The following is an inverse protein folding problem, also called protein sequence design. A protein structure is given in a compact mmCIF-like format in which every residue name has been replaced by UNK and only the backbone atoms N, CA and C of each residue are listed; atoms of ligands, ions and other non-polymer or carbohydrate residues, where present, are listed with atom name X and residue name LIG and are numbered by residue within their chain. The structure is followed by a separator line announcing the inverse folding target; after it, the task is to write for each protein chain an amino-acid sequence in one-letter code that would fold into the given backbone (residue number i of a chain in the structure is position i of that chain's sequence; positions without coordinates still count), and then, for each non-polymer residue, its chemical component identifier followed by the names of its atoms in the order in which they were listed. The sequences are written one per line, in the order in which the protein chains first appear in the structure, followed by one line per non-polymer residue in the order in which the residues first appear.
data_IF_704565829187
#
_entry.id   IF_704565829187
#
_cell.length_a   1.000
_cell.length_b   1.000
_cell.length_c   1.000
_cell.angle_alpha   90.00
_cell.angle_beta   90.00
_cell.angle_gamma   90.00
#
_symmetry.space_group_name_H-M   'P 1'
#
loop_
_entity.id
_entity.type
_entity.pdbx_description
1 polymer ?
#
# COMPACT_ATOMS: atom_id res chain seq x y z
N UNK A 1 4.91 17.65 1.71
CA UNK A 1 5.69 16.27 1.11
C UNK A 1 5.65 15.74 0.21
N UNK A 2 6.33 15.92 -0.58
CA UNK A 2 5.29 15.32 -2.17
C UNK A 2 6.02 14.03 -2.44
N UNK A 3 4.25 13.43 -2.68
CA UNK A 3 4.20 11.57 -2.43
C UNK A 3 4.83 11.66 -4.09
N UNK A 4 5.82 10.51 -4.33
CA UNK A 4 6.72 9.91 -5.05
C UNK A 4 5.69 8.51 -5.49
N UNK A 5 4.85 8.51 -6.59
CA UNK A 5 4.04 7.37 -7.03
C UNK A 5 5.02 7.04 -8.42
N UNK A 6 5.06 5.66 -8.68
CA UNK A 6 5.66 5.19 -10.38
C UNK A 6 4.22 5.55 -11.51
N UNK A 7 4.69 6.64 -12.08
CA UNK A 7 3.53 6.78 -13.26
C UNK A 7 3.47 6.06 -13.98
N UNK A 8 4.64 5.27 -14.36
CA UNK A 8 4.79 3.48 -14.78
C UNK A 8 3.91 2.42 -14.97
N UNK A 9 3.32 2.84 -13.36
CA UNK A 9 2.78 2.04 -13.15
C UNK A 9 2.73 0.38 -12.86
N UNK A 10 4.38 0.10 -12.47
CA UNK A 10 5.20 -0.91 -12.98
C UNK A 10 5.61 -1.36 -11.46
N UNK A 11 5.97 -0.46 -10.50
CA UNK A 11 6.88 -0.28 -8.82
C UNK A 11 5.29 -0.97 -8.13
N UNK A 12 4.88 -1.52 -6.74
CA UNK A 12 3.99 -1.11 -5.89
C UNK A 12 4.59 -0.40 -4.97
N UNK A 13 5.12 0.97 -4.91
CA UNK A 13 5.67 1.94 -4.65
C UNK A 13 4.71 3.11 -4.19
N UNK A 14 4.26 3.29 -2.95
CA UNK A 14 3.73 5.04 -2.83
C UNK A 14 4.65 5.42 -1.66
N UNK A 15 4.77 6.56 -1.36
CA UNK A 15 6.10 6.96 -0.52
C UNK A 15 6.95 8.34 -0.61
N UNK A 16 7.16 8.36 0.16
CA UNK A 16 8.23 10.30 0.37
C UNK A 16 9.48 9.61 -0.43
N UNK A 17 10.97 10.33 -1.03
CA UNK A 17 11.38 10.20 -1.61
C UNK A 17 12.62 9.58 -0.81
N UNK A 18 12.78 9.65 0.26
CA UNK A 18 13.66 8.76 1.47
C UNK A 18 13.02 7.71 1.47
N UNK A 19 12.40 7.27 1.36
CA UNK A 19 11.65 5.49 1.27
C UNK A 19 11.77 5.23 -0.16
N UNK A 20 11.51 5.96 -0.88
CA UNK A 20 12.34 4.88 -2.45
C UNK A 20 14.03 4.94 -2.42
N UNK A 21 14.68 6.08 -1.96
CA UNK A 21 16.02 5.45 -1.45
C UNK A 21 16.32 4.42 -0.83
N UNK A 22 15.34 4.21 -0.05
CA UNK A 22 15.60 3.27 1.13
C UNK A 22 15.41 1.91 0.41
N UNK A 23 14.36 1.73 -0.09
CA UNK A 23 13.67 0.75 -0.65
C UNK A 23 14.51 0.17 -2.08
N UNK A 24 15.42 1.38 -2.93
CA UNK A 24 16.51 1.15 -3.90
C UNK A 24 17.30 0.75 -3.37
N UNK A 25 18.14 0.77 -2.11
CA UNK A 25 19.48 0.76 -1.49
C UNK A 25 18.97 -0.99 -0.93
N UNK A 26 17.63 -1.13 -0.64
CA UNK A 26 17.31 -2.76 -0.63
C UNK A 26 17.40 -4.06 -1.45
N UNK A 27 16.80 -3.45 -2.48
CA UNK A 27 16.77 -4.11 -3.93
C UNK A 27 18.00 -4.36 -4.94
N UNK A 28 19.22 -2.81 -4.46
CA UNK A 28 20.32 -3.22 -4.77
C UNK A 28 21.28 -3.61 -3.91
N UNK A 29 21.32 -4.62 -2.75
CA UNK A 29 21.85 -5.09 -2.10
C UNK A 29 21.25 -6.93 -2.60
N UNK A 30 20.06 -6.67 -2.73
CA UNK A 30 19.39 -7.70 -2.79
C UNK A 30 19.91 -8.55 -4.38
N UNK A 31 19.87 -7.43 -5.00
CA UNK A 31 20.72 -7.91 -6.41
C UNK A 31 21.89 -8.16 -6.39
N UNK A 32 22.71 -7.83 -5.46
CA UNK A 32 23.86 -8.14 -5.22
C UNK A 32 24.30 -9.50 -5.05
N UNK A 33 23.65 -9.93 -3.70
CA UNK A 33 23.36 -11.18 -3.18
C UNK A 33 23.17 -12.34 -4.70
N UNK A 34 22.18 -11.89 -5.02
CA UNK A 34 21.18 -12.61 -6.34
C UNK A 34 22.83 -13.24 -7.18
N UNK A 35 23.64 -11.93 -7.76
CA UNK A 35 24.90 -12.61 -8.80
C UNK A 35 25.77 -12.91 -7.24
N UNK A 36 26.26 -13.16 -6.29
CA UNK A 36 27.38 -13.25 -5.80
C UNK A 36 26.90 -14.71 -4.67
N UNK A 37 25.65 -15.29 -4.62
CA UNK A 37 25.43 -16.07 -3.80
C UNK A 37 25.28 -17.73 -4.76
N UNK A 38 26.21 -18.60 -3.83
CA UNK A 38 26.44 -19.67 -4.10
C UNK A 38 25.32 -20.76 -3.72
N UNK A 39 24.31 -20.21 -3.00
CA UNK A 39 23.46 -20.90 -2.13
C UNK A 39 21.86 -20.49 -2.90
N UNK A 40 20.82 -21.27 -3.09
CA UNK A 40 19.82 -21.10 -3.44
C UNK A 40 18.84 -20.45 -1.90
N UNK A 41 19.51 -21.21 -0.96
CA UNK A 41 18.64 -20.40 0.31
C UNK A 41 18.84 -19.02 0.74
N UNK A 42 20.07 -18.33 0.65
CA UNK A 42 20.63 -17.09 0.64
C UNK A 42 19.97 -16.25 -0.59
N UNK A 43 19.73 -16.66 -1.80
CA UNK A 43 18.99 -16.07 -2.78
C UNK A 43 17.56 -15.86 -2.09
N UNK A 44 16.94 -17.25 -2.10
CA UNK A 44 15.38 -16.91 -1.79
C UNK A 44 15.14 -16.42 -0.31
N UNK A 45 16.10 -16.41 0.87
CA UNK A 45 15.97 -15.40 2.09
C UNK A 45 15.92 -13.91 1.60
N UNK A 46 16.71 -13.03 1.23
CA UNK A 46 17.11 -11.81 0.56
C UNK A 46 16.03 -11.52 -0.26
N UNK A 47 15.71 -12.17 -1.19
CA UNK A 47 14.23 -12.17 -2.04
C UNK A 47 13.18 -11.79 -0.96
N UNK A 48 12.87 -12.67 -0.34
CA UNK A 48 11.63 -12.64 0.25
C UNK A 48 11.93 -11.56 1.59
N UNK A 49 13.12 -11.45 2.49
CA UNK A 49 12.94 -10.20 3.05
C UNK A 49 12.73 -8.83 2.42
N UNK A 50 13.42 -8.62 1.37
CA UNK A 50 13.46 -7.75 0.48
C UNK A 50 11.45 -7.44 -0.08
N UNK A 51 10.74 -8.42 -0.27
CA UNK A 51 9.50 -8.23 -0.74
C UNK A 51 8.66 -8.22 0.81
N UNK A 52 9.48 -8.76 1.67
CA UNK A 52 8.37 -8.48 2.76
C UNK A 52 8.54 -6.83 3.01
N UNK A 53 9.86 -6.22 3.43
CA UNK A 53 9.90 -4.70 3.50
C UNK A 53 9.43 -3.82 2.38
N UNK A 54 8.84 -4.20 1.67
CA UNK A 54 8.55 -3.56 -0.16
C UNK A 54 6.77 -3.45 0.53
N UNK A 55 5.82 -4.66 0.68
CA UNK A 55 4.67 -4.78 0.89
C UNK A 55 4.35 -4.11 2.03
N UNK A 56 5.10 -4.32 3.50
CA UNK A 56 4.87 -3.53 4.62
C UNK A 56 5.28 -1.93 4.23
N UNK A 57 5.97 -1.69 3.93
CA UNK A 57 6.25 0.37 3.21
C UNK A 57 4.78 0.57 2.33
N UNK A 58 4.67 -0.39 1.58
CA UNK A 58 3.56 0.04 0.82
C UNK A 58 1.98 0.25 1.38
N UNK A 59 1.57 -0.95 2.31
CA UNK A 59 0.83 -1.04 3.33
C UNK A 59 0.83 0.82 4.40
N UNK A 60 1.92 0.64 4.70
CA UNK A 60 2.07 2.42 5.58
C UNK A 60 1.76 3.38 4.86
N UNK A 61 2.29 3.16 3.79
CA UNK A 61 1.95 4.48 2.83
C UNK A 61 0.51 4.96 2.51
N UNK A 62 -0.02 3.58 2.29
CA UNK A 62 -1.62 3.97 1.61
C UNK A 62 -2.16 4.26 2.64
N UNK A 63 -1.89 3.67 4.25
CA UNK A 63 -2.68 4.12 5.58
C UNK A 63 -2.00 5.57 5.96
N UNK A 64 -1.13 6.19 5.32
CA UNK A 64 -0.15 7.19 5.93
C UNK A 64 0.57 7.50 7.39
N UNK A 65 0.62 6.31 7.37
CA UNK A 65 1.18 5.66 8.89
C UNK A 65 3.36 5.41 8.88
N UNK A 66 3.38 5.63 7.58
CA UNK A 66 4.42 5.81 7.28
C UNK A 66 5.75 6.91 8.18
N UNK A 67 5.14 8.37 8.29
CA UNK A 67 5.32 9.09 8.32
C UNK A 67 5.66 9.37 10.06
N UNK A 68 5.03 8.23 10.60
CA UNK A 68 5.25 8.00 12.32
C UNK A 68 6.49 7.29 12.42
N UNK A 69 6.66 6.39 11.36
CA UNK A 69 8.24 5.43 11.59
C UNK A 69 9.39 6.60 12.25
N UNK A 70 10.19 5.58 13.16
CA UNK A 70 11.78 5.79 13.14
C UNK A 70 12.58 5.25 13.73
N UNK A 71 13.27 5.28 13.70
CA UNK A 71 14.84 4.32 13.53
C UNK A 71 14.34 3.29 15.04
N UNK A 72 13.81 4.45 16.42
CA UNK A 72 13.32 3.48 17.48
C UNK A 72 12.33 3.09 17.65
N UNK A 73 11.22 3.25 16.63
CA UNK A 73 9.57 2.97 16.32
C UNK A 73 9.21 2.41 14.95
N UNK A 74 9.61 1.26 14.47
CA UNK A 74 9.27 0.91 13.29
C UNK A 74 7.63 0.16 13.30
N UNK A 75 7.03 1.01 12.68
CA UNK A 75 5.28 0.46 12.90
C UNK A 75 5.60 -0.94 11.41
N UNK A 76 6.21 -0.83 10.90
CA UNK A 76 5.99 -2.34 10.09
C UNK A 76 6.14 -3.42 10.47
N UNK A 77 6.69 -3.65 11.66
CA UNK A 77 7.37 -4.84 12.00
C UNK A 77 6.19 -4.89 13.84
N UNK A 78 5.82 -3.82 14.51
CA UNK A 78 5.00 -3.87 15.38
C UNK A 78 3.47 -3.26 14.76
N UNK A 79 2.87 -2.95 14.12
CA UNK A 79 1.63 -2.86 13.77
C UNK A 79 1.29 -4.12 12.73
N UNK A 80 1.91 -3.99 11.54
CA UNK A 80 1.31 -4.82 10.71
C UNK A 80 1.59 -6.13 11.16
N UNK A 81 0.75 -7.52 10.46
CA UNK A 81 1.00 -8.82 10.71
C UNK A 81 2.37 -9.35 10.66
N UNK A 82 2.66 -9.97 11.57
CA UNK A 82 3.76 -10.40 11.50
C UNK A 82 4.33 -11.40 10.82
N UNK A 83 3.47 -12.64 10.37
CA UNK A 83 3.29 -13.59 9.21
C UNK A 83 3.02 -13.02 7.94
N UNK A 84 3.74 -13.31 7.39
CA UNK A 84 3.78 -13.01 5.62
C UNK A 84 2.32 -13.53 5.07
N UNK A 85 1.95 -14.52 5.26
CA UNK A 85 0.75 -14.66 4.66
C UNK A 85 -0.55 -14.13 4.82
N UNK A 86 -0.29 -13.47 6.02
CA UNK A 86 -1.61 -12.70 6.96
C UNK A 86 -1.25 -11.07 6.58
N UNK A 87 -0.02 -10.84 6.00
CA UNK A 87 0.44 -9.73 5.45
C UNK A 87 0.14 -9.48 3.99
N UNK A 88 -0.24 -10.74 3.33
CA UNK A 88 -0.70 -11.15 1.79
C UNK A 88 -2.21 -10.68 1.86
N UNK A 89 -2.61 -11.39 2.39
CA UNK A 89 -4.16 -11.35 3.00
C UNK A 89 -4.72 -9.96 3.27
N UNK A 90 -3.92 -9.22 4.11
CA UNK A 90 -4.20 -7.51 4.65
C UNK A 90 -4.14 -6.85 3.32
N UNK A 91 -3.00 -7.00 2.45
CA UNK A 91 -3.07 -6.49 0.81
C UNK A 91 -3.78 -6.38 0.29
N UNK A 92 -4.12 -8.03 0.10
CA UNK A 92 -5.35 -8.56 -0.94
C UNK A 92 -7.13 -7.62 -0.68
N UNK A 93 -7.08 -7.91 0.77
CA UNK A 93 -8.29 -7.20 1.04
C UNK A 93 -8.25 -5.73 1.02
N UNK A 94 -6.99 -5.08 1.48
CA UNK A 94 -6.99 -3.54 1.54
C UNK A 94 -7.39 -3.42 -0.20
N UNK A 95 -6.51 -3.75 -1.28
CA UNK A 95 -6.78 -3.65 -2.79
C UNK A 95 -8.18 -3.52 -3.02
N UNK A 96 -8.72 -4.81 -2.89
CA UNK A 96 -9.95 -5.43 -3.12
C UNK A 96 -11.34 -3.99 -2.55
N UNK A 97 -10.92 -4.10 -1.32
CA UNK A 97 -11.82 -3.39 -0.64
C UNK A 97 -11.81 -1.55 -1.37
N UNK A 98 -10.72 -1.24 -1.56
CA UNK A 98 -10.13 0.02 -2.33
C UNK A 98 -10.85 0.40 -3.80
N UNK A 99 -10.74 -0.40 -4.47
CA UNK A 99 -10.75 -0.74 -5.84
C UNK A 99 -12.36 -1.02 -6.15
N UNK A 100 -12.70 -1.72 -5.43
CA UNK A 100 -14.54 -1.57 -5.33
C UNK A 100 -15.35 -0.51 -5.09
N UNK A 101 -14.42 0.22 -4.31
CA UNK A 101 -15.46 1.16 -3.79
C UNK A 101 -15.59 2.26 -4.95
N UNK A 102 -17.08 2.83 -5.08
CA UNK A 102 -17.28 3.70 -6.31
C UNK A 102 -16.56 5.09 -6.21
N UNK A 103 -16.19 5.79 -7.47
CA UNK A 103 -15.46 7.01 -7.18
C UNK A 103 -15.93 7.51 -6.20
N UNK A 104 -14.81 8.13 -5.38
CA UNK A 104 -15.54 8.99 -4.28
C UNK A 104 -15.95 10.37 -4.89
N UNK A 105 -17.28 11.10 -4.21
CA UNK A 105 -17.62 12.16 -5.04
C UNK A 105 -17.05 13.51 -4.90
N UNK A 106 -16.90 14.01 -5.69
CA UNK A 106 -15.69 15.11 -5.69
C UNK A 106 -15.80 15.86 -4.27
N UNK A 107 -15.29 16.16 -3.25
CA UNK A 107 -15.57 16.36 -1.94
C UNK A 107 -16.32 17.36 -1.87
N UNK A 108 -17.64 16.92 -1.22
CA UNK A 108 -18.97 17.88 -1.04
C UNK A 108 -19.16 17.44 0.74
N UNK A 109 -18.24 18.26 1.34
CA UNK A 109 -18.87 18.56 2.46
C UNK A 109 -20.57 18.49 3.17
N UNK A 110 -21.27 18.04 3.30
CA UNK A 110 -22.45 18.61 3.89
C UNK A 110 -23.61 17.17 4.65
N UNK A 111 -24.64 17.69 5.25
CA UNK A 111 -25.31 16.92 6.08
C UNK A 111 -26.31 16.18 4.91
N UNK A 112 -26.38 15.25 4.86
CA UNK A 112 -26.85 14.43 3.86
C UNK A 112 -28.10 13.41 4.46
N UNK A 113 -29.46 13.65 4.18
CA UNK A 113 -30.46 12.97 4.28
C UNK A 113 -31.84 12.94 3.20
N UNK A 114 -32.31 11.60 3.50
CA UNK A 114 -33.31 11.43 2.28
C UNK A 114 -34.33 12.62 1.67
N UNK A 115 -34.71 12.77 0.68
CA UNK A 115 -35.89 13.51 0.32
C UNK A 115 -37.32 13.44 0.75
N UNK A 116 -37.45 12.74 1.57
CA UNK A 116 -38.90 12.71 2.12
C UNK A 116 -38.17 12.99 3.43
N UNK A 117 -37.40 13.17 4.32
CA UNK A 117 -36.73 13.93 5.32
C UNK A 117 -36.62 15.23 5.34
N UNK A 118 -36.27 15.78 3.72
CA UNK A 118 -36.00 17.04 4.62
C UNK A 118 -37.17 18.38 3.58
N UNK A 119 -38.59 17.04 2.90
CA UNK A 119 -40.05 17.56 2.61
C UNK A 119 -40.68 17.57 4.20
N UNK A 120 -40.24 16.44 4.50
CA UNK A 120 -40.77 16.94 5.82
C UNK A 120 -40.48 18.03 7.10
N UNK A 121 -39.25 18.57 6.84
CA UNK A 121 -38.62 19.30 7.59
C UNK A 121 -38.64 20.37 7.20
N UNK A 122 -39.33 21.05 5.76
CA UNK A 122 -39.65 22.02 5.17
C UNK A 122 -40.78 22.58 5.89
N UNK A 123 -41.79 21.46 5.69
CA UNK A 123 -43.10 21.68 5.62
C UNK A 123 -43.67 21.69 7.42
N UNK A 124 -42.69 21.54 7.80
CA UNK A 124 -42.64 21.45 9.70
C UNK A 124 -41.94 22.56 10.42
N UNK A 125 -40.69 22.45 9.76
CA UNK A 125 -39.70 24.01 10.43
C UNK A 125 -39.04 24.52 9.63
N UNK A 126 -39.47 25.21 8.79
CA UNK A 126 -38.82 25.95 7.35
C UNK A 126 -37.95 26.78 7.40
N UNK A 127 -37.31 27.14 9.01
CA UNK A 127 -36.46 27.69 9.59
C UNK A 127 -35.57 26.78 9.88
N UNK A 128 -35.44 25.33 9.70
CA UNK A 128 -34.43 25.04 10.54
C UNK A 128 -33.47 24.52 9.51
N UNK A 129 -33.40 24.57 8.16
CA UNK A 129 -32.18 24.66 7.22
C UNK A 129 -31.59 25.42 7.57
N UNK A 130 -31.86 27.10 7.94
CA UNK A 130 -31.18 27.86 7.64
C UNK A 130 -30.50 28.21 9.26
N UNK A 131 -31.11 27.34 9.86
CA UNK A 131 -30.28 27.64 11.05
C UNK A 131 -29.44 26.77 11.36
N UNK A 132 -29.06 25.64 10.46
CA UNK A 132 -27.91 24.58 10.82
C UNK A 132 -27.48 25.06 9.82
N UNK A 133 -27.74 25.89 8.70
CA UNK A 133 -26.14 26.58 7.69
C UNK A 133 -25.66 27.57 8.80
N UNK A 134 -26.81 28.29 9.34
CA UNK A 134 -25.74 29.51 10.24
C UNK A 134 -24.65 28.83 11.52
N UNK A 135 -24.97 27.71 12.30
CA UNK A 135 -24.39 26.78 12.85
C UNK A 135 -23.09 26.12 12.42
N UNK A 136 -23.71 25.33 11.39
CA UNK A 136 -22.50 25.24 10.60
C UNK A 136 -20.93 26.03 9.89
N UNK A 137 -21.23 27.42 9.70
CA UNK A 137 -21.02 28.73 9.47
C UNK A 137 -20.36 29.36 10.66
N UNK A 138 -20.84 28.86 12.08
CA UNK A 138 -20.05 29.74 12.85
C UNK A 138 -19.52 29.04 13.27
N UNK A 139 -19.39 27.38 13.63
CA UNK A 139 -18.27 26.71 13.88
C UNK A 139 -16.97 26.88 13.17
N UNK A 140 -17.30 27.03 11.81
CA UNK A 140 -15.86 27.31 10.81
C UNK A 140 -15.28 28.73 11.42
N UNK A 141 -16.25 29.08 10.99
CA UNK A 141 -15.61 31.14 12.11
C UNK A 141 -14.51 30.61 13.49
N UNK A 142 -15.02 29.88 14.07
CA UNK A 142 -14.61 29.71 15.05
C UNK A 142 -13.22 28.75 15.30
N UNK A 143 -12.99 28.08 14.50
CA UNK A 143 -11.94 26.60 14.11
C UNK A 143 -11.02 27.53 12.76
N UNK A 144 -11.28 28.57 12.05
CA UNK A 144 -10.31 29.02 11.07
C UNK A 144 -10.87 30.00 10.79
N UNK A 145 -10.49 31.09 11.80
CA UNK A 145 -10.09 32.70 11.76
C UNK A 145 -10.11 33.46 10.15
N UNK A 146 -9.05 32.73 9.93
CA UNK A 146 -8.55 33.75 8.18
C UNK A 146 -9.23 33.20 7.19
N UNK A 147 -10.26 32.21 7.49
CA UNK A 147 -11.42 32.03 6.07
C UNK A 147 -12.66 32.88 6.04
N UNK A 148 -12.46 34.19 6.69
CA UNK A 148 -13.56 34.96 7.12
C UNK A 148 -13.87 36.14 6.06
N UNK A 149 -12.57 36.69 4.95
CA UNK A 149 -12.67 37.84 4.14
C UNK A 149 -12.56 37.52 2.69
N UNK A 150 -13.82 36.03 2.41
CA UNK A 150 -13.91 36.19 0.73
C UNK A 150 -15.50 35.65 0.62
N UNK A 151 -16.38 35.85 -0.12
CA UNK A 151 -18.13 35.30 0.30
C UNK A 151 -18.38 33.73 -0.03
N UNK A 152 -17.10 33.23 -0.65
CA UNK A 152 -16.84 31.64 -1.19
C UNK A 152 -16.45 30.65 -0.16
N UNK A 153 -16.71 30.77 1.17
CA UNK A 153 -16.17 29.59 2.04
C UNK A 153 -16.57 28.38 2.56
N UNK A 154 -15.69 27.79 2.42
CA UNK A 154 -16.42 26.04 2.21
C UNK A 154 -16.64 26.53 3.48
N UNK A 155 -17.90 25.11 4.13
CA UNK A 155 -17.96 24.86 5.65
C UNK A 155 -16.71 23.90 6.19
N UNK A 156 -17.42 23.84 7.47
CA UNK A 156 -15.98 23.17 8.48
C UNK A 156 -16.33 21.89 8.75
N UNK A 157 -15.12 21.33 8.25
CA UNK A 157 -15.09 19.91 8.52
C UNK A 157 -15.79 19.29 9.95
N UNK A 158 -17.50 18.97 9.26
CA UNK A 158 -18.40 18.50 10.03
C UNK A 158 -17.94 17.11 11.21
N UNK A 159 -17.93 17.26 12.59
CA UNK A 159 -17.86 15.84 13.05
C UNK A 159 -18.96 15.44 13.36
N UNK A 160 -20.13 15.03 12.53
CA UNK A 160 -20.89 14.03 12.55
C UNK A 160 -19.92 12.77 12.07
N UNK A 161 -20.63 11.46 12.95
CA UNK A 161 -19.87 10.37 13.12
C UNK A 161 -20.37 9.76 11.73
N UNK A 162 -20.17 10.20 10.29
CA UNK A 162 -20.69 9.85 9.38
C UNK A 162 -19.19 9.71 8.22
N UNK A 163 -18.34 9.57 8.71
CA UNK A 163 -17.29 9.18 8.18
C UNK A 163 -17.41 8.05 8.05
N UNK A 164 -17.34 7.29 6.86
CA UNK A 164 -17.05 5.64 6.32
C UNK A 164 -16.44 5.36 7.36
N UNK A 165 -16.21 4.08 7.86
CA UNK A 165 -15.65 3.66 9.04
C UNK A 165 -14.47 3.28 8.10
N UNK A 166 -14.06 3.22 7.30
CA UNK A 166 -12.92 3.25 6.67
C UNK A 166 -12.66 5.09 5.35
N UNK A 167 -11.72 5.39 6.27
CA UNK A 167 -11.43 6.49 4.81
C UNK A 167 -10.07 5.79 3.80
N UNK A 168 -11.13 6.35 2.76
CA UNK A 168 -11.06 5.65 1.56
C UNK A 168 -9.56 6.02 1.35
N UNK A 169 -8.22 4.52 0.43
CA UNK A 169 -6.39 5.28 0.58
C UNK A 169 -6.80 6.41 -0.76
N UNK A 170 -5.67 6.82 -0.86
CA UNK A 170 -5.41 7.60 -2.01
C UNK A 170 -5.81 7.18 -3.22
N UNK A 171 -6.01 8.04 -3.94
CA UNK A 171 -6.48 8.07 -5.57
C UNK A 171 -5.60 7.36 -6.11
N UNK A 172 -3.88 7.92 -5.72
CA UNK A 172 -2.47 7.66 -6.62
C UNK A 172 -1.93 6.35 -5.74
N UNK A 173 -2.41 6.02 -4.66
CA UNK A 173 -1.71 4.67 -3.94
C UNK A 173 -2.81 3.45 -4.53
N UNK A 174 -4.61 3.97 -4.75
CA UNK A 174 -5.60 2.44 -5.26
C UNK A 174 -4.70 2.46 -6.68
N UNK A 175 -4.72 3.43 -7.88
CA UNK A 175 -3.65 3.18 -9.37
C UNK A 175 -2.54 2.35 -9.14
N UNK A 176 -1.46 2.85 -8.21
CA UNK A 176 -0.39 1.56 -8.21
C UNK A 176 -1.20 0.62 -7.56
N UNK A 177 -1.76 0.24 -6.54
CA UNK A 177 -2.77 -0.85 -6.13
C UNK A 177 -3.29 -2.00 -7.14
N UNK A 178 -3.61 -1.48 -8.14
CA UNK A 178 -4.68 -1.87 -9.32
C UNK A 178 -3.74 -2.98 -9.94
N UNK A 179 -2.89 -2.43 -10.31
CA UNK A 179 -1.35 -3.16 -10.64
C UNK A 179 -0.48 -4.90 -10.21
N UNK A 180 -1.57 -4.76 -8.77
CA UNK A 180 -1.48 -6.64 -8.33
C UNK A 180 -2.35 -7.25 -8.47
N UNK A 181 -2.26 -7.98 -9.70
CA UNK A 181 -3.24 -9.04 -9.98
C UNK A 181 -2.99 -10.55 -9.45
N UNK A 182 -3.61 -11.41 -9.62
CA UNK A 182 -3.56 -12.99 -9.39
C UNK A 182 -2.09 -13.25 -9.32
N UNK A 183 -1.53 -13.29 -10.29
CA UNK A 183 -0.59 -13.31 -11.05
C UNK A 183 1.08 -13.04 -9.53
N UNK A 184 0.71 -11.18 -9.82
CA UNK A 184 1.50 -11.48 -8.14
C UNK A 184 1.11 -11.78 -7.32
N UNK A 185 0.36 -12.28 -6.42
CA UNK A 185 -0.05 -12.95 -5.19
C UNK A 185 0.31 -14.45 -5.13
N UNK A 186 0.34 -14.60 -6.47
CA UNK A 186 0.78 -16.29 -6.45
C UNK A 186 2.20 -16.59 -6.78
N UNK A 187 2.84 -15.45 -7.10
CA UNK A 187 4.35 -15.56 -7.49
C UNK A 187 4.71 -15.07 -5.95
N UNK A 188 4.42 -14.06 -4.84
CA UNK A 188 4.42 -13.82 -2.98
C UNK A 188 4.01 -14.80 -2.49
N UNK A 189 3.15 -15.91 -2.98
CA UNK A 189 2.92 -16.82 -2.04
C UNK A 189 3.74 -18.04 -2.44
N UNK A 190 4.32 -18.21 -3.65
CA UNK A 190 5.06 -18.82 -3.89
C UNK A 190 6.60 -18.57 -2.91
N UNK A 191 7.05 -17.53 -3.66
CA UNK A 191 8.55 -17.12 -2.74
C UNK A 191 8.13 -17.38 -1.52
N UNK A 192 6.57 -17.44 -0.83
CA UNK A 192 7.08 -17.75 1.00
C UNK A 192 7.22 -18.98 1.36
N UNK A 193 6.51 -19.85 0.36
CA UNK A 193 6.41 -21.89 0.44
C UNK A 193 8.18 -22.17 0.20
N UNK A 194 8.81 -21.36 -0.51
CA UNK A 194 10.03 -21.43 -0.97
C UNK A 194 10.87 -21.30 0.10
N UNK A 195 10.86 -19.93 0.60
CA UNK A 195 11.22 -19.41 1.95
C UNK A 195 11.00 -20.13 3.18
N UNK A 196 9.72 -20.90 3.45
CA UNK A 196 9.39 -21.53 4.97
C UNK A 196 10.44 -22.74 4.54
N UNK A 197 10.87 -23.23 3.24
CA UNK A 197 11.61 -24.48 3.39
C UNK A 197 13.23 -23.75 3.63
N UNK A 198 13.50 -22.74 2.51
CA UNK A 198 15.07 -22.32 3.13
C UNK A 198 15.31 -21.98 4.42
N UNK A 199 14.30 -21.86 4.91
CA UNK A 199 14.36 -21.90 6.58
C UNK A 199 15.05 -22.90 7.44
N UNK A 200 14.06 -24.15 6.67
CA UNK A 200 14.44 -25.31 7.39
C UNK A 200 15.12 -26.08 6.71
N UNK A 201 15.82 -26.06 6.11
CA UNK A 201 16.66 -26.74 4.99
C UNK A 201 17.76 -25.85 4.42
N UNK A 202 18.51 -26.42 4.00
CA UNK A 202 20.06 -26.53 3.89
C UNK A 202 20.41 -27.28 1.85
N UNK A 203 19.26 -28.32 1.70
CA UNK A 203 19.45 -28.59 0.37
C UNK A 203 18.86 -27.64 -0.71
N UNK A 204 19.90 -27.46 -1.60
CA UNK A 204 19.41 -27.05 -3.07
C UNK A 204 18.05 -26.79 -3.58
N UNK A 205 18.02 -28.45 -3.96
CA UNK A 205 16.61 -29.44 -4.49
C UNK A 205 15.55 -29.25 -3.91
N UNK A 206 15.48 -29.21 -2.45
CA UNK A 206 14.30 -29.09 -1.91
C UNK A 206 13.69 -27.41 -1.93
N UNK A 207 14.34 -26.63 -1.94
CA UNK A 207 14.19 -24.88 -2.40
C UNK A 207 14.05 -25.44 -3.40
N UNK A 208 14.47 -25.94 -4.62
CA UNK A 208 13.82 -25.69 -5.85
C UNK A 208 12.98 -26.11 -6.18
N UNK A 209 12.64 -27.17 -5.59
CA UNK A 209 11.26 -27.45 -6.08
C UNK A 209 9.92 -27.18 -5.47
N UNK A 210 10.11 -25.97 -4.82
CA UNK A 210 9.10 -25.21 -4.79
C UNK A 210 8.95 -24.16 -6.08
N UNK A 211 9.57 -23.73 -6.77
CA UNK A 211 9.75 -23.39 -8.07
C UNK A 211 9.49 -24.37 -8.81
N UNK A 212 9.12 -25.67 -9.03
CA UNK A 212 9.26 -26.56 -10.13
C UNK A 212 10.65 -26.64 -10.38
N UNK A 213 11.67 -26.73 -9.63
CA UNK A 213 13.32 -26.74 -10.32
C UNK A 213 13.33 -27.84 -9.77
N UNK A 214 14.17 -28.74 -10.74
CA UNK A 214 15.38 -29.91 -10.04
C UNK A 214 16.01 -29.95 -11.12
N UNK A 215 17.27 -30.69 -10.75
CA UNK A 215 18.63 -31.23 -11.54
C UNK A 215 19.77 -30.25 -11.05
N UNK A 216 20.96 -30.87 -12.23
CA UNK A 216 22.31 -30.31 -11.74
C UNK A 216 22.20 -28.75 -12.27
N UNK A 217 21.19 -27.97 -12.36
CA UNK A 217 21.44 -26.34 -12.77
C UNK A 217 20.14 -25.90 -11.15
N UNK A 218 19.84 -26.56 -10.85
CA UNK A 218 19.22 -26.09 -9.23
C UNK A 218 19.61 -24.67 -9.01
N UNK A 219 20.64 -24.15 -8.93
CA UNK A 219 20.86 -23.15 -8.58
C UNK A 219 21.03 -21.79 -8.86
N UNK A 220 21.43 -22.04 -10.62
CA UNK A 220 21.31 -21.44 -11.55
C UNK A 220 20.08 -20.44 -11.34
N UNK A 221 19.07 -21.75 -12.19
CA UNK A 221 17.59 -21.84 -12.17
C UNK A 221 17.06 -20.85 -11.08
N UNK A 222 17.04 -21.00 -9.49
CA UNK A 222 16.63 -20.61 -8.50
C UNK A 222 17.12 -18.73 -8.41
N UNK A 223 18.18 -18.30 -8.74
CA UNK A 223 18.70 -17.34 -9.03
C UNK A 223 18.05 -16.59 -10.40
N UNK A 224 17.65 -17.19 -11.17
CA UNK A 224 16.97 -16.76 -12.50
C UNK A 224 15.32 -16.09 -11.92
N UNK A 225 14.93 -17.28 -10.97
CA UNK A 225 13.34 -17.26 -10.80
C UNK A 225 13.27 -16.16 -9.77
N UNK A 226 14.29 -15.94 -8.98
CA UNK A 226 14.29 -14.84 -7.83
C UNK A 226 14.55 -13.56 -9.01
N UNK A 227 15.54 -13.57 -9.28
CA UNK A 227 15.51 -11.86 -10.57
C UNK A 227 13.78 -11.88 -11.14
N UNK A 228 13.51 -12.59 -11.60
CA UNK A 228 11.57 -13.16 -11.87
C UNK A 228 10.84 -12.55 -11.06
N UNK A 229 10.73 -13.33 -9.65
CA UNK A 229 9.99 -12.58 -8.79
C UNK A 229 10.51 -10.82 -8.57
N UNK A 230 11.89 -10.34 -8.31
CA UNK A 230 11.97 -9.64 -8.33
C UNK A 230 11.42 -8.09 -9.18
N UNK A 231 11.84 -8.35 -10.57
CA UNK A 231 11.12 -8.24 -11.69
C UNK A 231 9.54 -7.71 -11.83
N UNK A 232 9.15 -8.93 -11.44
CA UNK A 232 7.53 -9.33 -11.76
C UNK A 232 7.15 -8.38 -10.16
N UNK A 233 7.41 -8.46 -8.97
CA UNK A 233 6.99 -8.32 -7.84
C UNK A 233 7.21 -6.87 -7.76
N UNK A 234 8.39 -6.02 -7.90
CA UNK A 234 8.66 -4.76 -7.87
C UNK A 234 9.30 -3.95 -9.08
N UNK A 235 8.89 -4.33 -10.21
CA UNK A 235 8.84 -3.68 -11.23
C UNK A 235 10.63 -3.64 -11.67
N UNK A 236 11.63 -3.95 -11.15
CA UNK A 236 12.76 -3.83 -11.51
C UNK A 236 13.48 -3.81 -12.49
N UNK A 237 13.69 -3.04 -13.51
CA UNK A 237 14.77 -3.53 -15.07
C UNK A 237 16.14 -4.19 -14.96
N UNK A 238 16.10 -5.18 -14.32
CA UNK A 238 17.13 -5.61 -14.05
C UNK A 238 18.08 -5.60 -15.86
N UNK A 239 19.08 -4.57 -15.65
CA UNK A 239 20.23 -4.85 -16.72
C UNK A 239 21.18 -6.28 -17.00
N UNK A 240 21.00 -6.20 -18.20
CA UNK A 240 21.49 -7.33 -18.91
C UNK A 240 23.33 -7.69 -18.19
N UNK A 241 23.82 -8.69 -18.09
CA UNK A 241 25.39 -8.36 -17.68
C UNK A 241 25.88 -7.96 -18.73
N UNK A 242 26.65 -6.77 -18.93
CA UNK A 242 27.77 -6.60 -19.69
C UNK A 242 29.02 -7.43 -19.60
N UNK A 243 28.74 -8.33 -21.02
CA UNK A 243 30.11 -9.36 -20.91
C UNK A 243 31.25 -8.80 -21.06
#
# INVERSE_FOLDING_TARGET
MDWIHDEEGNVPFFGTRGELDALSDLVTNCLKVLREASRPREMVLETWLTVDYAVRQFLLSGFELSRFCSQSFDLRYRLLPRQFPNLLRLLRVTVEFNVALPPAPPDTAGFRANHEFWRFVNDRAPELPQRIKEVELEYVRSKSPDMSASPTVKAPPDLSTNEPMVARLKPEWVEVAKALDQRWFALAEQLNRARNVAVHSFRSEDIGREFGLAGPRVVTLTREKCLEILQTLLAIKVGAPSG
#
